data_IF_507443254044
#
_entry.id   IF_507443254044
#
_cell.length_a   1.000
_cell.length_b   1.000
_cell.length_c   1.000
_cell.angle_alpha   90.00
_cell.angle_beta   90.00
_cell.angle_gamma   90.00
#
_symmetry.space_group_name_H-M   'P 1'
#
loop_
_entity.id
_entity.type
_entity.pdbx_description
1 polymer ?
#
# COMPACT_ATOMS: atom_id res chain seq x y z
N UNK A 1 -28.62 20.97 11.58
CA UNK A 1 -27.51 20.01 11.67
C UNK A 1 -26.88 20.12 10.25
N UNK A 2 -25.26 20.13 10.26
CA UNK A 2 -25.15 20.45 8.77
C UNK A 2 -25.10 19.18 8.29
N UNK A 3 -25.58 18.58 6.92
CA UNK A 3 -25.71 17.47 6.21
C UNK A 3 -24.20 16.70 6.03
N UNK A 4 -24.02 15.51 6.38
CA UNK A 4 -23.10 15.03 6.36
C UNK A 4 -22.62 13.99 5.41
N UNK A 5 -21.11 13.65 4.97
CA UNK A 5 -20.94 12.63 4.21
C UNK A 5 -19.89 11.92 3.78
N UNK A 6 -19.59 10.86 3.38
CA UNK A 6 -18.61 9.89 3.43
C UNK A 6 -18.06 9.82 2.40
N UNK A 7 -16.54 9.82 2.01
CA UNK A 7 -15.84 9.75 0.94
C UNK A 7 -15.04 8.62 0.96
N UNK A 8 -15.61 7.91 -0.23
CA UNK A 8 -14.89 6.54 -0.24
C UNK A 8 -13.92 6.57 -1.28
N UNK A 9 -13.03 6.06 -0.81
CA UNK A 9 -11.55 6.27 -2.21
C UNK A 9 -11.27 4.94 -2.30
N UNK A 10 -11.53 4.58 -4.12
CA UNK A 10 -10.85 2.93 -4.65
C UNK A 10 -9.67 3.13 -5.40
N UNK A 11 -8.96 3.20 -5.02
CA UNK A 11 -7.13 2.99 -5.69
C UNK A 11 -6.78 1.54 -6.14
N UNK A 12 -7.85 1.48 -7.09
CA UNK A 12 -7.51 0.34 -8.35
C UNK A 12 -5.83 0.20 -8.86
N UNK A 13 -5.91 -0.94 -9.80
CA UNK A 13 -4.89 -0.93 -10.36
C UNK A 13 -4.70 -0.61 -12.00
N UNK A 14 -5.58 -0.07 -12.05
CA UNK A 14 -5.22 0.82 -13.28
C UNK A 14 -6.14 2.37 -13.22
N UNK A 15 -6.94 2.79 -12.03
CA UNK A 15 -7.32 3.89 -11.77
C UNK A 15 -7.59 4.42 -10.56
N UNK A 16 -7.84 5.49 -10.22
CA UNK A 16 -8.09 5.57 -8.91
C UNK A 16 -10.07 6.25 -9.08
N UNK A 17 -10.72 6.07 -8.28
CA UNK A 17 -12.19 6.27 -8.26
C UNK A 17 -11.97 7.07 -6.41
N UNK A 18 -13.22 8.27 -6.82
CA UNK A 18 -13.74 8.79 -5.42
C UNK A 18 -14.83 8.68 -5.43
N UNK A 19 -15.77 8.05 -4.63
CA UNK A 19 -17.27 8.23 -4.01
C UNK A 19 -17.88 8.95 -3.03
N UNK A 20 -18.58 9.68 -3.19
CA UNK A 20 -19.36 10.69 -2.11
C UNK A 20 -20.49 10.40 -1.65
N UNK A 21 -20.87 9.80 -0.35
CA UNK A 21 -22.16 8.76 -0.31
C UNK A 21 -22.72 9.87 1.16
N UNK A 22 -23.91 9.87 0.83
CA UNK A 22 -24.87 10.48 1.99
C UNK A 22 -25.23 9.55 3.39
N UNK A 23 -25.59 9.92 4.19
CA UNK A 23 -25.80 9.49 5.60
C UNK A 23 -26.91 8.12 5.20
N UNK A 24 -27.55 8.32 3.78
CA UNK A 24 -28.56 6.97 3.99
C UNK A 24 -27.75 6.23 2.97
N UNK A 25 -26.58 6.53 2.76
CA UNK A 25 -25.49 5.35 1.39
C UNK A 25 -26.16 5.93 0.20
N UNK A 26 -26.67 6.70 0.07
CA UNK A 26 -26.92 7.18 -1.66
C UNK A 26 -25.81 7.77 -2.23
N UNK A 27 -25.22 7.32 -3.35
CA UNK A 27 -24.07 8.05 -4.02
C UNK A 27 -24.58 9.12 -4.95
N UNK A 28 -23.76 10.67 -4.14
CA UNK A 28 -24.18 11.88 -4.62
C UNK A 28 -23.43 12.27 -5.83
N UNK A 29 -22.26 11.58 -5.55
CA UNK A 29 -21.15 11.84 -6.83
C UNK A 29 -20.35 10.74 -6.58
N UNK A 30 -19.60 10.62 -8.20
CA UNK A 30 -18.31 9.67 -8.39
C UNK A 30 -17.43 10.75 -9.43
N UNK A 31 -16.27 9.97 -9.50
CA UNK A 31 -15.52 10.82 -9.97
C UNK A 31 -14.02 9.39 -10.30
N UNK A 32 -13.44 9.35 -11.49
CA UNK A 32 -12.70 8.56 -12.10
C UNK A 32 -11.58 8.71 -12.69
N UNK A 33 -10.20 8.41 -12.53
CA UNK A 33 -9.16 9.11 -13.32
C UNK A 33 -8.29 7.49 -13.65
N UNK A 34 -7.80 7.58 -14.99
CA UNK A 34 -6.91 6.88 -15.32
C UNK A 34 -5.57 7.10 -14.88
N UNK A 35 -4.39 5.69 -14.76
CA UNK A 35 -3.36 6.36 -14.78
C UNK A 35 -2.12 5.63 -15.43
N UNK A 36 -1.42 5.82 -15.58
CA UNK A 36 -0.23 5.31 -16.48
C UNK A 36 0.78 3.88 -15.68
N UNK A 37 0.22 2.96 -16.38
CA UNK A 37 1.03 1.65 -16.11
C UNK A 37 2.22 1.61 -16.84
N UNK A 38 3.76 1.05 -15.91
CA UNK A 38 4.83 1.00 -16.51
C UNK A 38 5.02 -0.07 -16.60
N UNK A 39 6.16 -0.98 -17.98
CA UNK A 39 6.08 -1.96 -18.06
C UNK A 39 7.60 -2.16 -18.27
N UNK A 40 9.01 -1.86 -17.74
CA UNK A 40 10.55 -2.11 -18.07
C UNK A 40 10.94 -3.05 -18.12
N UNK A 41 10.42 -4.32 -18.19
CA UNK A 41 10.95 -5.38 -18.80
C UNK A 41 9.94 -6.43 -18.99
N UNK A 42 9.54 -7.63 -20.03
CA UNK A 42 8.83 -8.75 -19.73
C UNK A 42 8.94 -9.12 -18.30
N UNK A 43 7.50 -8.69 -17.67
CA UNK A 43 7.09 -9.64 -16.60
C UNK A 43 6.90 -8.65 -15.19
N UNK A 44 7.55 -7.65 -15.42
CA UNK A 44 7.96 -6.19 -14.91
C UNK A 44 6.38 -5.69 -14.79
N UNK A 45 5.87 -4.74 -13.93
CA UNK A 45 4.59 -4.16 -13.57
C UNK A 45 4.83 -3.09 -12.84
N UNK A 46 4.69 -1.74 -13.25
CA UNK A 46 5.28 -0.87 -12.08
C UNK A 46 4.37 0.05 -12.35
N UNK A 47 4.08 1.07 -10.99
CA UNK A 47 3.58 2.59 -11.31
C UNK A 47 4.29 3.59 -10.44
N UNK A 48 3.71 5.33 -10.83
CA UNK A 48 4.79 5.97 -10.53
C UNK A 48 3.79 6.61 -8.86
N UNK A 49 4.46 5.90 -8.16
CA UNK A 49 3.54 6.72 -6.66
C UNK A 49 3.14 7.87 -6.69
N UNK A 50 3.68 9.02 -7.10
CA UNK A 50 3.49 9.94 -7.19
C UNK A 50 2.07 10.48 -8.51
N UNK A 51 2.03 9.48 -9.24
CA UNK A 51 0.53 9.58 -10.41
C UNK A 51 -0.38 8.73 -9.41
N UNK A 52 -0.05 8.02 -8.67
CA UNK A 52 -1.30 7.29 -7.36
C UNK A 52 -1.74 8.39 -6.85
N UNK A 53 -1.07 8.90 -6.26
CA UNK A 53 -1.28 10.39 -5.50
C UNK A 53 -1.81 11.32 -6.11
N UNK A 54 -1.15 12.09 -6.72
CA UNK A 54 -1.93 13.40 -7.65
C UNK A 54 -3.44 12.93 -8.79
N UNK A 55 -3.51 11.40 -9.18
CA UNK A 55 -4.71 10.90 -9.65
C UNK A 55 -5.52 10.86 -8.54
N UNK A 56 -5.61 10.13 -7.13
CA UNK A 56 -6.20 9.82 -6.27
C UNK A 56 -6.55 11.62 -5.90
N UNK A 57 -5.90 11.97 -5.64
CA UNK A 57 -5.95 13.74 -5.36
C UNK A 57 -7.46 14.64 -5.86
N UNK A 58 -6.88 14.65 -7.40
CA UNK A 58 -7.73 14.88 -8.36
C UNK A 58 -9.39 14.32 -8.68
N UNK A 59 -9.51 13.23 -8.32
CA UNK A 59 -11.21 12.80 -8.22
C UNK A 59 -11.47 12.74 -7.23
N UNK A 60 -10.64 13.45 -5.97
CA UNK A 60 -11.32 13.68 -4.56
C UNK A 60 -11.92 14.57 -4.81
N UNK A 61 -11.09 15.62 -5.14
CA UNK A 61 -11.40 17.44 -5.24
C UNK A 61 -12.85 17.14 -6.25
N UNK A 62 -12.82 16.43 -7.42
CA UNK A 62 -13.51 15.94 -8.84
C UNK A 62 -15.23 15.70 -7.90
N UNK A 63 -14.69 14.84 -7.10
CA UNK A 63 -16.01 14.40 -6.16
C UNK A 63 -16.96 14.95 -5.50
N UNK A 64 -15.67 16.10 -4.88
CA UNK A 64 -16.87 16.76 -3.93
C UNK A 64 -17.30 18.15 -4.76
N UNK A 65 -16.67 18.81 -5.61
CA UNK A 65 -17.24 19.34 -6.87
C UNK A 65 -18.33 19.60 -6.99
N UNK A 66 -18.45 18.04 -7.49
CA UNK A 66 -19.74 17.39 -8.41
C UNK A 66 -20.76 17.29 -7.26
N UNK A 67 -20.47 16.53 -6.34
CA UNK A 67 -21.59 16.58 -5.58
C UNK A 67 -21.74 17.99 -4.84
N UNK A 68 -21.44 19.23 -5.59
CA UNK A 68 -21.62 20.88 -4.67
C UNK A 68 -21.64 20.80 -3.33
N UNK A 69 -20.72 20.19 -2.56
CA UNK A 69 -20.31 19.78 -1.27
C UNK A 69 -19.50 20.52 -1.04
N UNK A 70 -18.85 20.91 0.77
CA UNK A 70 -17.66 21.42 1.17
C UNK A 70 -16.46 20.32 1.47
N UNK A 71 -15.12 20.19 1.44
CA UNK A 71 -14.43 19.00 2.39
C UNK A 71 -14.94 18.91 3.83
N UNK A 72 -15.08 20.02 4.58
CA UNK A 72 -15.81 20.20 5.61
C UNK A 72 -17.44 19.41 6.52
N UNK A 73 -18.11 19.31 4.48
CA UNK A 73 -19.09 18.56 5.05
C UNK A 73 -18.62 16.62 5.28
N UNK A 74 -17.34 17.01 4.88
CA UNK A 74 -16.97 14.64 5.02
C UNK A 74 -16.19 14.52 6.46
N UNK A 75 -17.49 13.48 6.74
CA UNK A 75 -17.28 13.15 8.01
C UNK A 75 -16.21 12.11 8.05
N UNK A 76 -16.23 11.36 7.26
CA UNK A 76 -14.83 10.58 7.43
C UNK A 76 -14.65 9.96 6.20
N UNK A 77 -13.30 9.34 5.56
CA UNK A 77 -12.65 8.91 4.20
C UNK A 77 -12.69 7.36 4.64
N UNK A 78 -13.23 6.66 3.65
CA UNK A 78 -12.79 5.06 3.91
C UNK A 78 -12.06 5.08 2.31
N UNK A 79 -11.03 4.33 2.73
CA UNK A 79 -9.93 3.85 1.79
C UNK A 79 -9.98 2.28 1.37
N UNK A 80 -10.49 2.00 0.02
CA UNK A 80 -9.93 0.47 -0.40
C UNK A 80 -9.00 0.57 -1.38
N UNK A 81 -8.44 -0.90 -2.09
CA UNK A 81 -7.11 -0.62 -3.06
C UNK A 81 -6.27 -1.74 -3.42
N UNK A 82 -5.81 -1.70 -4.14
CA UNK A 82 -4.98 -2.85 -4.70
C UNK A 82 -3.88 -3.12 -3.64
N UNK A 83 -4.18 -4.19 -3.33
CA UNK A 83 -3.55 -4.74 -2.50
C UNK A 83 -1.95 -4.89 -2.96
N UNK A 84 -0.96 -5.38 -1.89
CA UNK A 84 0.22 -6.22 -2.33
C UNK A 84 1.32 -5.36 -3.27
N UNK A 85 0.90 -4.46 -3.52
CA UNK A 85 1.83 -2.82 -4.50
C UNK A 85 2.63 -2.54 -3.24
N UNK A 86 3.68 -2.88 -3.45
CA UNK A 86 4.56 -1.98 -2.63
C UNK A 86 5.44 -0.76 -3.17
N UNK A 87 5.49 0.49 -1.78
CA UNK A 87 5.79 1.57 -1.85
C UNK A 87 7.46 1.71 -1.35
N UNK A 88 7.90 2.16 -1.36
CA UNK A 88 9.19 2.39 -0.35
C UNK A 88 9.58 4.18 -0.34
N UNK A 89 9.49 4.77 0.43
CA UNK A 89 9.54 6.05 0.49
C UNK A 89 10.81 6.15 1.66
N UNK A 90 11.34 7.40 1.16
CA UNK A 90 12.34 8.29 2.60
C UNK A 90 11.25 9.23 3.33
N UNK A 91 11.18 8.68 5.09
CA UNK A 91 10.60 8.98 5.82
C UNK A 91 10.53 10.47 6.05
N UNK A 92 11.79 11.48 5.79
CA UNK A 92 12.00 12.83 5.95
C UNK A 92 11.24 13.76 5.05
N UNK A 93 11.35 13.14 3.84
CA UNK A 93 11.49 13.79 2.33
C UNK A 93 10.00 13.35 1.79
N UNK A 94 9.75 12.22 2.21
CA UNK A 94 8.41 11.81 1.67
C UNK A 94 8.14 11.39 -0.06
N UNK A 95 10.16 11.44 -0.31
CA UNK A 95 9.88 10.58 -1.64
C UNK A 95 10.13 9.15 -1.42
N UNK A 96 9.66 8.62 -2.97
CA UNK A 96 9.56 6.82 -3.45
C UNK A 96 11.35 7.34 -3.79
N UNK A 97 11.62 6.03 -3.33
CA UNK A 97 13.18 5.50 -3.87
C UNK A 97 13.39 4.98 -4.68
N UNK A 98 12.16 4.24 -5.10
CA UNK A 98 11.90 3.30 -6.38
C UNK A 98 10.12 3.70 -7.19
N UNK A 99 10.07 3.30 -8.25
CA UNK A 99 8.48 3.32 -8.50
C UNK A 99 7.66 1.95 -7.63
N UNK A 100 6.27 2.16 -7.73
CA UNK A 100 5.52 1.29 -6.79
C UNK A 100 5.70 -0.10 -7.79
N UNK A 101 5.71 -1.12 -7.14
CA UNK A 101 5.72 -2.44 -7.62
C UNK A 101 4.60 -3.07 -7.61
N UNK A 102 4.05 -3.89 -8.48
CA UNK A 102 3.37 -4.29 -8.68
C UNK A 102 2.69 -5.19 -8.21
N UNK A 103 0.86 -5.89 -7.98
CA UNK A 103 1.12 -7.08 -7.26
C UNK A 103 1.38 -8.19 -8.38
N UNK A 104 1.12 -7.45 -9.58
CA UNK A 104 1.45 -8.72 -11.36
C UNK A 104 2.67 -9.10 -11.47
N UNK A 105 3.87 -8.10 -10.46
CA UNK A 105 5.04 -8.04 -11.32
C UNK A 105 5.75 -9.41 -10.52
N UNK A 106 6.46 -10.12 -11.74
CA UNK A 106 7.34 -11.50 -11.53
C UNK A 106 8.73 -11.59 -11.56
N UNK A 107 9.01 -10.04 -11.08
CA UNK A 107 10.54 -10.11 -10.46
C UNK A 107 11.81 -11.40 -9.78
N UNK A 108 10.58 -11.74 -9.26
CA UNK A 108 11.05 -12.26 -7.83
C UNK A 108 10.50 -13.83 -7.76
N UNK A 109 9.95 -13.84 -9.38
CA UNK A 109 9.46 -15.55 -9.82
C UNK A 109 10.65 -16.44 -9.07
N UNK A 110 11.85 -16.58 -9.47
CA UNK A 110 13.13 -17.36 -9.28
C UNK A 110 13.82 -17.38 -7.64
N UNK A 111 13.70 -15.87 -7.11
CA UNK A 111 14.34 -16.25 -5.70
C UNK A 111 12.77 -17.01 -4.31
N UNK A 112 11.00 -16.65 -5.42
CA UNK A 112 10.21 -17.23 -4.88
C UNK A 112 10.71 -18.84 -5.23
N UNK A 113 10.98 -19.05 -5.72
CA UNK A 113 11.15 -20.78 -6.40
C UNK A 113 12.52 -20.97 -5.16
N UNK A 114 13.14 -20.23 -5.52
CA UNK A 114 14.53 -20.99 -4.44
C UNK A 114 14.37 -20.91 -3.42
N UNK A 115 13.36 -20.10 -2.66
CA UNK A 115 12.88 -20.19 -1.06
C UNK A 115 11.81 -22.02 -1.06
N UNK A 116 11.11 -22.41 -1.98
CA UNK A 116 10.29 -23.13 -1.87
C UNK A 116 11.39 -24.68 -2.09
N UNK A 117 12.75 -24.31 -2.87
CA UNK A 117 13.38 -25.43 -2.58
C UNK A 117 14.10 -25.70 -1.69
N UNK A 118 14.52 -24.20 -0.43
CA UNK A 118 14.75 -24.77 0.81
C UNK A 118 13.96 -25.13 1.49
N UNK A 119 12.79 -25.53 0.99
CA UNK A 119 11.50 -25.89 2.72
C UNK A 119 11.10 -24.67 2.94
N UNK A 120 11.40 -23.60 2.21
CA UNK A 120 10.24 -22.15 3.37
C UNK A 120 9.03 -22.61 3.23
N UNK A 121 8.24 -23.14 2.29
CA UNK A 121 6.86 -22.75 2.35
C UNK A 121 6.17 -23.26 3.42
N UNK A 122 6.27 -24.64 4.68
CA UNK A 122 5.50 -24.67 5.58
C UNK A 122 5.17 -23.45 6.45
N UNK A 123 6.82 -23.11 6.73
CA UNK A 123 6.96 -21.84 7.84
C UNK A 123 6.61 -20.67 7.56
N UNK A 124 6.68 -20.16 6.10
CA UNK A 124 5.73 -18.98 5.70
C UNK A 124 3.93 -19.65 5.90
N UNK A 125 3.60 -20.59 5.34
CA UNK A 125 2.00 -20.82 5.54
C UNK A 125 1.05 -20.72 6.57
N UNK A 126 2.47 -21.75 7.71
CA UNK A 126 2.12 -21.40 9.51
C UNK A 126 1.96 -20.06 9.74
N UNK A 127 2.54 -19.15 9.22
CA UNK A 127 2.73 -17.79 10.26
C UNK A 127 1.89 -16.89 9.07
N UNK A 128 1.02 -16.81 7.83
CA UNK A 128 0.61 -16.28 6.93
C UNK A 128 -0.25 -16.81 6.68
N UNK A 129 -0.91 -17.97 6.20
CA UNK A 129 -2.05 -18.14 5.60
C UNK A 129 -1.15 -18.54 4.11
N UNK A 130 -0.45 -17.83 3.70
CA UNK A 130 0.27 -17.62 2.44
C UNK A 130 0.96 -18.68 1.88
N UNK A 131 0.54 -18.71 0.19
CA UNK A 131 1.99 -19.05 -0.56
C UNK A 131 3.05 -18.85 -0.72
N UNK A 132 4.24 -18.89 -1.12
CA UNK A 132 5.70 -18.26 -1.50
C UNK A 132 4.89 -17.82 -2.54
N UNK A 133 4.72 -16.50 -3.46
CA UNK A 133 4.94 -16.29 -4.62
C UNK A 133 5.39 -14.49 -4.71
N UNK A 134 5.65 -14.06 -6.08
CA UNK A 134 5.93 -13.04 -6.17
C UNK A 134 5.13 -11.75 -5.97
N UNK A 135 3.87 -12.60 -6.06
CA UNK A 135 2.51 -11.36 -5.64
C UNK A 135 2.36 -10.65 -4.53
N UNK A 136 3.09 -11.39 -3.19
CA UNK A 136 3.34 -10.51 -2.07
C UNK A 136 4.13 -9.46 -1.85
N UNK A 137 4.05 -8.70 -0.88
CA UNK A 137 5.08 -7.80 -0.63
C UNK A 137 6.38 -7.71 -0.28
N UNK A 138 6.59 -8.64 0.54
CA UNK A 138 7.69 -8.71 1.24
C UNK A 138 9.11 -9.23 0.22
N UNK A 139 8.92 -9.97 -1.12
CA UNK A 139 10.28 -10.19 -1.85
C UNK A 139 10.34 -8.70 -2.75
N UNK A 140 8.91 -8.16 -3.08
CA UNK A 140 9.24 -6.39 -3.48
C UNK A 140 10.00 -6.11 -3.06
N UNK A 141 9.79 -5.72 -1.39
CA UNK A 141 10.60 -4.76 -0.17
C UNK A 141 11.82 -5.10 -0.93
N UNK A 142 12.21 -6.79 -0.21
CA UNK A 142 13.30 -6.79 -1.10
C UNK A 142 14.26 -6.65 -1.62
N UNK A 143 13.83 -7.07 -3.09
CA UNK A 143 14.10 -6.28 -4.05
C UNK A 143 14.40 -4.85 -4.30
N UNK A 144 13.71 -3.89 -3.79
CA UNK A 144 14.23 -2.64 -3.44
C UNK A 144 15.62 -2.52 -2.61
N UNK A 145 15.31 -3.07 -1.71
CA UNK A 145 16.66 -2.61 -0.76
C UNK A 145 17.53 -3.24 -1.64
N UNK A 146 17.82 -4.43 -1.92
CA UNK A 146 18.86 -5.42 -3.12
C UNK A 146 19.64 -3.95 -4.14
N UNK A 147 18.87 -3.47 -5.07
CA UNK A 147 19.08 -3.22 -6.00
C UNK A 147 18.80 -1.83 -6.31
N UNK A 148 18.51 -0.78 -5.37
CA UNK A 148 18.04 0.45 -5.10
C UNK A 148 19.76 1.61 -4.54
N UNK A 149 20.40 2.00 -4.90
CA UNK A 149 21.71 2.19 -4.78
C UNK A 149 21.00 3.32 -3.35
N UNK A 150 21.84 2.60 -1.95
CA UNK A 150 21.41 3.63 -0.88
C UNK A 150 20.31 3.53 0.08
N UNK A 151 19.67 1.81 -0.38
CA UNK A 151 18.05 2.06 -0.06
C UNK A 151 18.22 0.76 1.09
N UNK A 152 19.06 0.23 1.07
CA UNK A 152 19.31 -0.99 2.22
C UNK A 152 20.41 0.00 3.42
N UNK A 153 21.13 0.36 3.12
CA UNK A 153 21.66 1.52 4.14
C UNK A 153 20.90 2.42 4.54
N UNK A 154 19.75 2.92 4.08
CA UNK A 154 18.96 4.25 4.70
C UNK A 154 17.97 3.30 5.24
N UNK A 155 17.37 2.41 5.10
CA UNK A 155 16.60 1.05 5.91
C UNK A 155 16.81 1.13 6.99
N UNK A 156 18.44 0.36 7.17
CA UNK A 156 18.83 0.02 8.41
C UNK A 156 18.69 1.41 9.46
N UNK A 157 19.23 2.53 8.86
CA UNK A 157 19.42 4.03 9.28
C UNK A 157 17.81 4.21 10.17
N UNK A 158 17.16 3.66 9.86
CA UNK A 158 15.32 3.74 9.96
C UNK A 158 15.21 4.79 9.07
N UNK A 159 15.63 5.52 7.79
CA UNK A 159 14.87 6.81 6.81
C UNK A 159 13.99 6.11 6.23
N UNK A 160 14.26 5.32 5.86
CA UNK A 160 13.08 4.68 4.79
C UNK A 160 11.93 4.08 5.34
N UNK A 161 10.99 4.18 4.77
CA UNK A 161 9.46 3.63 5.42
C UNK A 161 8.59 2.43 3.96
N UNK A 162 8.31 1.34 4.61
CA UNK A 162 7.11 0.90 3.73
C UNK A 162 5.93 0.88 3.51
N UNK A 163 4.66 0.81 2.85
CA UNK A 163 3.65 0.33 2.49
C UNK A 163 3.19 -0.03 1.30
N UNK A 164 1.93 -0.57 1.44
CA UNK A 164 0.77 -0.62 0.90
C UNK A 164 0.48 0.56 0.28
N UNK A 165 -0.08 0.40 -0.88
CA UNK A 165 -1.12 1.90 -1.56
C UNK A 165 -1.96 2.32 -0.03
N UNK A 166 -2.59 1.75 0.49
CA UNK A 166 -3.30 2.44 1.64
C UNK A 166 -2.64 3.49 2.37
N UNK A 167 -1.35 2.87 2.90
CA UNK A 167 -0.39 3.58 3.69
C UNK A 167 0.06 4.63 2.75
N UNK A 168 0.70 4.37 1.42
CA UNK A 168 0.84 5.75 1.38
C UNK A 168 -0.19 6.85 0.95
N UNK A 169 -1.41 6.30 0.99
CA UNK A 169 -2.77 7.09 0.79
C UNK A 169 -2.90 8.02 1.76
N UNK A 170 -2.59 7.42 2.97
CA UNK A 170 -2.99 7.65 4.70
C UNK A 170 -1.92 8.52 4.71
N UNK A 171 -0.93 8.08 4.36
CA UNK A 171 0.36 9.00 4.09
C UNK A 171 0.26 10.66 3.29
N UNK A 172 0.32 10.46 1.97
CA UNK A 172 -0.27 11.92 1.44
C UNK A 172 -0.98 12.30 2.44
N UNK A 173 -2.54 11.97 2.31
CA UNK A 173 -3.77 12.81 2.95
C UNK A 173 -3.03 13.08 4.62
N UNK A 174 -2.28 12.91 5.25
CA UNK A 174 -1.93 13.25 6.89
C UNK A 174 -0.88 14.33 6.93
N UNK A 175 -0.16 14.57 5.18
CA UNK A 175 0.84 15.11 5.29
C UNK A 175 2.29 14.60 5.89
N UNK A 176 2.38 12.79 5.90
CA UNK A 176 3.68 12.46 6.59
C UNK A 176 3.72 12.44 8.09
N UNK A 177 2.49 12.57 8.59
CA UNK A 177 2.23 12.50 10.04
C UNK A 177 1.58 11.13 10.55
N UNK A 178 0.61 10.28 9.76
CA UNK A 178 0.54 9.03 10.28
C UNK A 178 1.14 8.02 8.92
N UNK A 179 2.00 6.66 9.38
CA UNK A 179 2.29 5.85 8.78
C UNK A 179 1.37 4.13 9.52
N UNK A 180 0.09 4.41 8.78
CA UNK A 180 -0.45 2.88 9.05
C UNK A 180 -0.40 1.85 8.22
N UNK A 181 -1.46 0.89 8.65
CA UNK A 181 -1.66 0.02 7.40
C UNK A 181 -2.60 -0.68 8.15
N UNK A 182 -3.48 -1.35 7.52
CA UNK A 182 -4.77 -2.03 7.98
C UNK A 182 -4.37 -3.60 8.01
N UNK A 183 -5.42 -4.46 8.68
CA UNK A 183 -5.00 -5.79 8.99
C UNK A 183 -5.09 -6.56 7.88
N UNK A 184 -5.92 -6.16 6.66
CA UNK A 184 -6.67 -6.51 5.77
C UNK A 184 -5.47 -6.50 4.65
N UNK A 185 -4.72 -5.41 4.53
CA UNK A 185 -3.71 -5.09 3.62
C UNK A 185 -2.57 -5.71 4.50
N UNK A 186 -1.96 -5.90 5.56
CA UNK A 186 -1.11 -6.41 6.30
C UNK A 186 -0.53 -7.93 6.46
N UNK A 187 -1.96 -8.38 6.38
CA UNK A 187 -2.18 -10.58 5.72
C UNK A 187 -1.78 -10.87 4.57
N UNK A 188 -1.74 -9.81 3.45
CA UNK A 188 -0.90 -10.23 2.05
C UNK A 188 0.46 -9.47 2.24
N UNK A 189 1.53 -9.35 3.00
CA UNK A 189 2.60 -8.57 2.77
C UNK A 189 3.20 -10.21 2.93
N UNK A 190 3.14 -11.24 3.63
CA UNK A 190 3.84 -12.53 3.76
C UNK A 190 5.18 -11.79 5.11
N UNK A 191 4.54 -10.80 5.62
CA UNK A 191 5.52 -10.22 6.83
C UNK A 191 4.55 -10.22 7.89
N UNK A 192 3.57 -10.66 7.91
CA UNK A 192 2.74 -10.53 9.08
C UNK A 192 2.09 -12.11 9.42
N UNK A 193 1.77 -12.23 10.74
CA UNK A 193 1.62 -13.14 11.94
C UNK A 193 0.29 -12.96 11.64
N UNK A 194 -0.69 -14.04 11.10
CA UNK A 194 -2.11 -14.35 11.22
C UNK A 194 -2.98 -14.49 12.58
N UNK A 195 -1.57 -15.32 13.30
CA UNK A 195 -2.39 -16.07 14.57
C UNK A 195 -2.12 -14.88 15.93
N UNK A 196 -0.47 -14.03 15.75
CA UNK A 196 -0.38 -13.05 16.28
C UNK A 196 -1.07 -11.47 16.34
N UNK A 197 -1.26 -11.42 14.86
CA UNK A 197 -1.96 -10.34 14.89
C UNK A 197 -0.63 -9.09 14.93
N UNK A 198 0.38 -9.40 14.50
CA UNK A 198 1.91 -8.24 14.41
C UNK A 198 2.37 -8.94 12.95
N UNK A 199 3.93 -7.86 12.96
CA UNK A 199 4.59 -8.34 12.40
C UNK A 199 5.68 -9.02 12.59
N UNK A 200 5.99 -10.52 12.04
CA UNK A 200 6.87 -11.99 12.63
C UNK A 200 8.67 -11.27 12.17
N UNK A 201 9.12 -11.11 13.34
CA UNK A 201 10.51 -11.29 13.16
C UNK A 201 11.40 -11.97 12.54
N UNK A 202 10.96 -13.69 12.15
CA UNK A 202 11.29 -14.30 11.62
C UNK A 202 11.02 -14.19 10.04
N UNK A 203 9.96 -14.07 10.00
CA UNK A 203 9.86 -13.42 8.29
C UNK A 203 11.04 -12.09 7.93
N UNK A 204 10.46 -11.12 8.86
CA UNK A 204 11.10 -9.92 8.25
C UNK A 204 12.79 -10.34 8.58
N UNK A 205 13.27 -11.46 8.98
CA UNK A 205 14.98 -11.56 9.09
C UNK A 205 15.20 -11.94 8.10
N UNK A 206 14.16 -13.19 7.25
CA UNK A 206 14.08 -14.20 6.07
C UNK A 206 14.36 -13.72 5.14
N UNK A 207 13.84 -12.25 5.23
CA UNK A 207 13.65 -11.03 3.36
C UNK A 207 14.69 -9.56 3.95
N UNK A 208 15.11 -9.98 5.10
CA UNK A 208 16.03 -9.05 5.42
C UNK A 208 15.77 -7.47 5.77
N UNK A 209 14.30 -7.57 6.04
CA UNK A 209 13.88 -6.36 5.97
C UNK A 209 13.93 -5.33 7.52
N UNK A 210 14.26 -4.38 7.68
CA UNK A 210 14.40 -3.44 9.13
C UNK A 210 12.80 -3.83 9.50
N UNK A 211 12.28 -3.71 10.86
CA UNK A 211 11.58 -3.60 11.55
C UNK A 211 10.89 -2.14 11.42
N UNK A 212 11.70 -1.13 11.75
CA UNK A 212 11.64 0.20 11.75
C UNK A 212 10.93 0.51 10.24
N UNK A 213 10.68 -0.18 9.28
CA UNK A 213 10.79 0.26 7.95
C UNK A 213 8.84 0.45 7.96
N UNK A 214 8.23 -0.31 8.73
CA UNK A 214 6.81 -1.47 8.54
C UNK A 214 5.55 -0.09 9.29
N UNK A 215 4.59 -0.32 8.69
CA UNK A 215 3.90 0.91 9.41
C UNK A 215 3.07 -0.07 10.94
N UNK A 216 2.33 1.33 11.24
CA UNK A 216 1.83 0.28 12.88
C UNK A 216 0.48 -0.26 12.20
N UNK A 217 0.16 -1.61 12.48
CA UNK A 217 -0.97 -2.37 11.98
C UNK A 217 -2.46 -1.73 12.91
N UNK A 218 -3.14 -1.28 12.39
CA UNK A 218 -4.95 -0.91 12.50
C UNK A 218 -6.05 -1.79 11.83
N UNK A 219 -7.26 -1.81 13.14
CA UNK A 219 -8.28 -2.60 12.66
C UNK A 219 -8.71 -1.23 11.07
N UNK A 220 -9.30 -2.59 10.45
CA UNK A 220 -10.06 -1.79 9.36
C UNK A 220 -11.18 -0.55 9.34
N UNK A 221 -11.95 -0.41 10.83
CA UNK A 221 -12.81 0.41 10.86
C UNK A 221 -12.45 1.58 11.79
N UNK A 222 -10.99 1.67 12.53
CA UNK A 222 -10.43 2.41 13.63
C UNK A 222 -10.08 3.90 12.72
N UNK A 223 -10.68 4.84 13.41
CA UNK A 223 -10.36 6.04 13.07
C UNK A 223 -8.99 6.40 13.76
N UNK A 224 -7.82 7.23 12.23
CA UNK A 224 -6.58 7.05 12.42
C UNK A 224 -6.14 8.40 11.82
#
# INVERSE_FOLDING_TARGET
MSEQYILSLDQGTSSSRAIVFDHDGEIKAVAQQEFRQIFPQPGWVEHHPQEIWTSQASVIAGAIASAGINGLDIAAIGITNQRETTIVWDRETGQPVYNAIVWQDRRMASYCDALKAEGKTEFIREKTGLIIDAYFSATKVKWILDHVEGAREKAEAGKLIFGTVDSWLVWKLTRGEVHVTDVTNASRTMLYNIHRLAWDPELLELFGIPAAMLPEVKTSSEIY
#
